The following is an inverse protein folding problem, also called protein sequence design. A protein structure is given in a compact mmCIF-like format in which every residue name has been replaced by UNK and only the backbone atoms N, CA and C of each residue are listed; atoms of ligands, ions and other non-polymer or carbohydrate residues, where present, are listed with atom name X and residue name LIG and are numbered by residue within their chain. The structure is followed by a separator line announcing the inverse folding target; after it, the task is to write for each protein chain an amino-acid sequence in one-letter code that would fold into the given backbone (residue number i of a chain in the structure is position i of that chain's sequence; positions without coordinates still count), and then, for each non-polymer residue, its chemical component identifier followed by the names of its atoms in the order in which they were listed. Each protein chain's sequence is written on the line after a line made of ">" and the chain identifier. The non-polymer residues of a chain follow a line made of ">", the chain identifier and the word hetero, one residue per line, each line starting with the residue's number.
data_IF_707559878461
#
_entry.id   IF_707559878461
#
_cell.length_a   1.000
_cell.length_b   1.000
_cell.length_c   1.000
_cell.angle_alpha   90.00
_cell.angle_beta   90.00
_cell.angle_gamma   90.00
#
_symmetry.space_group_name_H-M   'P 1'
#
loop_
_entity.id
_entity.type
_entity.pdbx_description
1 polymer ?
#
# COMPACT_ATOMS: atom_id res chain seq x y z
N UNK A 1 -3.75 34.30 7.73
CA UNK A 1 -5.25 33.42 6.92
C UNK A 1 -4.26 33.62 5.86
N UNK A 2 -3.67 33.65 4.65
CA UNK A 2 -3.14 33.52 3.77
C UNK A 2 -2.12 32.19 3.90
N UNK A 3 -1.31 31.17 4.83
CA UNK A 3 -0.47 30.56 4.81
C UNK A 3 -1.52 29.19 5.34
N UNK A 4 -2.50 29.13 5.72
CA UNK A 4 -3.42 28.10 6.35
C UNK A 4 -4.09 27.37 4.50
N UNK A 5 -3.98 28.53 3.88
CA UNK A 5 -4.77 27.96 2.67
C UNK A 5 -3.99 27.47 1.32
N UNK A 6 -2.84 27.97 1.80
CA UNK A 6 -1.47 27.33 0.97
C UNK A 6 -1.29 25.92 1.65
N UNK A 7 -1.85 25.20 2.42
CA UNK A 7 -0.86 24.27 3.08
C UNK A 7 -1.87 23.43 2.99
N UNK A 8 -3.48 23.59 2.94
CA UNK A 8 -4.62 22.46 2.59
C UNK A 8 -4.44 22.23 0.97
N UNK A 9 -4.31 23.33 0.03
CA UNK A 9 -4.17 23.07 -1.43
C UNK A 9 -2.64 22.37 -1.35
N UNK A 10 -1.47 22.40 -1.08
CA UNK A 10 -0.50 21.54 -1.33
C UNK A 10 -0.83 20.06 -0.91
N UNK A 11 -1.39 20.13 0.27
CA UNK A 11 -2.17 18.81 0.88
C UNK A 11 -2.78 18.08 0.11
N UNK A 12 -4.09 18.68 -0.69
CA UNK A 12 -4.86 18.11 -1.56
C UNK A 12 -3.97 17.71 -3.13
N UNK A 13 -2.89 18.24 -3.74
CA UNK A 13 -2.52 17.96 -4.54
C UNK A 13 -1.58 16.74 -4.54
N UNK A 14 -0.69 16.67 -3.20
CA UNK A 14 -0.12 15.66 -2.71
C UNK A 14 -0.79 14.13 -2.69
N UNK A 15 -2.04 13.91 -1.99
CA UNK A 15 -2.83 12.76 -1.68
C UNK A 15 -3.31 12.85 -3.64
N UNK A 16 -4.13 13.71 -4.05
CA UNK A 16 -4.34 13.27 -5.38
C UNK A 16 -3.30 12.49 -6.36
N UNK A 17 -2.23 12.99 -6.16
CA UNK A 17 -0.91 12.48 -6.85
C UNK A 17 -0.76 11.10 -6.48
N UNK A 18 -0.60 11.20 -5.13
CA UNK A 18 -0.89 9.31 -4.53
C UNK A 18 -1.98 8.43 -4.34
N UNK A 19 -2.68 9.01 -4.42
CA UNK A 19 -4.09 8.01 -5.02
C UNK A 19 -4.09 7.80 -6.55
N UNK A 20 -3.46 8.31 -7.53
CA UNK A 20 -3.36 8.10 -8.66
C UNK A 20 -2.28 7.38 -8.69
N UNK A 21 -0.85 7.16 -7.97
CA UNK A 21 0.23 6.14 -8.60
C UNK A 21 -0.36 5.10 -7.35
N UNK A 22 -0.70 4.73 -6.42
CA UNK A 22 -1.25 3.38 -5.74
C UNK A 22 -2.75 2.83 -6.63
N UNK A 23 -3.09 3.96 -7.70
CA UNK A 23 -3.76 3.02 -8.32
C UNK A 23 -3.36 2.74 -9.23
N UNK A 24 -2.25 3.06 -9.88
CA UNK A 24 -1.82 2.30 -11.13
C UNK A 24 -0.87 1.18 -10.97
N UNK A 25 0.12 1.12 -9.70
CA UNK A 25 0.35 -0.34 -9.11
C UNK A 25 -0.86 -1.42 -9.05
N UNK A 26 -2.06 -0.99 -8.56
CA UNK A 26 -2.91 -1.78 -8.28
C UNK A 26 -4.00 -2.63 -9.59
N UNK A 27 -3.52 -1.04 -10.38
CA UNK A 27 -3.87 -1.95 -11.81
C UNK A 27 -2.74 -2.74 -12.75
N UNK A 28 -1.55 -2.31 -12.70
CA UNK A 28 -0.88 -3.29 -13.22
C UNK A 28 -1.23 -4.91 -12.75
N UNK A 29 -0.65 -4.71 -11.43
CA UNK A 29 -1.33 -6.07 -10.83
C UNK A 29 -2.13 -6.72 -11.05
N UNK A 30 -3.73 -6.49 -11.07
CA UNK A 30 -4.29 -6.66 -11.65
C UNK A 30 -4.53 -7.58 -12.87
N UNK A 31 -4.03 -7.08 -13.83
CA UNK A 31 -3.41 -7.36 -15.21
C UNK A 31 -2.67 -9.05 -15.07
N UNK A 32 -2.08 -8.84 -14.42
CA UNK A 32 -0.96 -9.70 -14.04
C UNK A 32 -1.72 -11.44 -13.93
N UNK A 33 -2.79 -10.95 -12.86
CA UNK A 33 -3.65 -11.68 -11.96
C UNK A 33 -4.24 -12.67 -12.60
N UNK A 34 -5.07 -12.12 -13.79
CA UNK A 34 -5.46 -12.67 -14.80
C UNK A 34 -5.67 -13.97 -15.44
N UNK A 35 -4.52 -14.71 -15.32
CA UNK A 35 -3.68 -15.96 -16.07
C UNK A 35 -3.52 -17.14 -15.00
N UNK A 36 -4.65 -18.17 -15.46
CA UNK A 36 -4.66 -19.16 -14.46
C UNK A 36 -3.44 -20.19 -14.45
N UNK A 37 -2.61 -19.70 -13.15
CA UNK A 37 -1.72 -20.89 -12.95
C UNK A 37 -1.27 -20.62 -11.18
N UNK A 38 -2.28 -21.43 -10.01
CA UNK A 38 -2.25 -21.76 -9.02
C UNK A 38 -1.38 -22.08 -8.16
N UNK A 39 -0.53 -23.48 -9.18
CA UNK A 39 0.33 -23.92 -8.33
C UNK A 39 1.89 -23.52 -8.60
N UNK A 40 2.44 -23.17 -9.42
CA UNK A 40 4.07 -22.20 -9.49
C UNK A 40 4.13 -21.31 -8.56
N UNK A 41 2.92 -20.35 -7.57
CA UNK A 41 2.92 -19.34 -7.53
C UNK A 41 3.29 -19.58 -5.51
N UNK A 42 3.56 -20.84 -5.13
CA UNK A 42 3.40 -21.36 -3.51
C UNK A 42 5.39 -21.28 -3.23
N UNK A 43 5.79 -21.52 -4.27
CA UNK A 43 7.71 -21.51 -4.10
C UNK A 43 7.85 -20.18 -4.29
N UNK A 44 7.42 -19.57 -5.19
CA UNK A 44 7.99 -18.05 -5.87
C UNK A 44 7.58 -16.84 -4.55
N UNK A 45 6.80 -17.54 -3.65
CA UNK A 45 7.05 -16.24 -2.91
C UNK A 45 7.38 -16.54 -1.46
N UNK A 46 7.92 -17.66 -1.36
CA UNK A 46 9.11 -18.15 -0.42
C UNK A 46 10.29 -17.29 -0.45
N UNK A 47 10.59 -17.38 -2.23
CA UNK A 47 11.82 -17.06 -2.83
C UNK A 47 12.05 -15.43 -2.65
N UNK A 48 10.17 -14.75 -2.99
CA UNK A 48 10.51 -13.28 -2.43
C UNK A 48 10.76 -12.41 -1.25
N UNK A 49 10.34 -13.41 -0.46
CA UNK A 49 10.39 -13.18 1.51
C UNK A 49 11.89 -13.14 1.28
N UNK A 50 12.75 -14.33 0.89
CA UNK A 50 13.92 -14.37 1.12
C UNK A 50 14.83 -13.34 0.72
N UNK A 51 14.29 -12.92 -0.93
CA UNK A 51 14.62 -11.83 -1.72
C UNK A 51 15.07 -10.47 -0.89
N UNK A 52 13.38 -9.81 -0.43
CA UNK A 52 13.25 -8.85 0.28
C UNK A 52 14.02 -8.50 1.39
N UNK A 53 14.35 -9.64 2.47
CA UNK A 53 15.05 -9.09 3.02
C UNK A 53 17.06 -9.31 2.96
N UNK A 54 17.28 -9.57 1.89
CA UNK A 54 18.80 -9.45 0.93
C UNK A 54 18.82 -7.99 0.42
N UNK A 55 17.47 -7.86 -0.28
CA UNK A 55 17.32 -6.06 -1.05
C UNK A 55 17.54 -5.44 -0.18
N UNK A 56 16.92 -5.29 1.31
CA UNK A 56 16.87 -4.19 2.58
C UNK A 56 18.63 -4.02 2.92
N UNK A 57 19.56 -4.93 2.89
CA UNK A 57 20.75 -5.19 3.25
C UNK A 57 21.76 -4.43 2.09
N UNK A 58 21.55 -4.32 0.94
CA UNK A 58 22.12 -3.84 -0.59
C UNK A 58 22.23 -2.42 -1.56
N UNK A 59 21.39 -1.69 -0.71
CA UNK A 59 20.23 -0.61 -1.46
C UNK A 59 21.34 0.29 -1.71
N UNK A 60 22.41 0.64 -0.96
CA UNK A 60 23.27 2.11 -1.34
C UNK A 60 23.93 2.07 -2.41
N UNK A 61 24.04 0.87 -3.41
CA UNK A 61 24.57 1.16 -4.73
C UNK A 61 23.78 1.07 -6.25
N UNK A 62 22.38 0.91 -5.63
CA UNK A 62 21.28 1.08 -6.72
C UNK A 62 20.82 2.08 -7.59
N UNK A 63 20.56 2.92 -6.52
CA UNK A 63 20.22 4.76 -7.34
C UNK A 63 20.60 5.16 -8.75
N UNK A 64 21.60 5.06 -8.56
CA UNK A 64 21.79 5.62 -10.46
C UNK A 64 21.21 4.59 -11.31
N UNK A 65 20.73 3.47 -11.55
CA UNK A 65 20.50 2.78 -12.66
C UNK A 65 18.94 2.63 -12.43
N UNK A 66 18.56 3.08 -11.58
CA UNK A 66 16.77 2.80 -11.23
C UNK A 66 16.40 3.96 -11.79
N UNK A 67 16.73 5.17 -11.61
CA UNK A 67 16.17 6.58 -11.92
C UNK A 67 16.14 6.56 -13.93
N UNK A 68 17.16 6.05 -14.29
CA UNK A 68 17.12 5.13 -15.31
C UNK A 68 15.40 4.33 -16.30
N UNK A 69 15.31 3.64 -15.39
CA UNK A 69 14.06 2.58 -15.72
C UNK A 69 12.65 3.44 -15.25
N UNK A 70 12.97 3.89 -14.24
CA UNK A 70 11.56 4.57 -14.20
C UNK A 70 11.03 5.93 -15.38
N UNK A 71 12.03 6.68 -16.14
CA UNK A 71 11.26 7.18 -16.96
C UNK A 71 10.78 6.43 -17.73
N UNK A 72 10.20 5.08 -17.78
CA UNK A 72 9.35 4.94 -18.80
C UNK A 72 8.12 3.60 -18.41
N UNK A 73 7.83 4.07 -17.29
CA UNK A 73 6.65 4.15 -16.73
C UNK A 73 5.35 4.98 -17.26
N UNK A 74 4.98 3.64 -18.53
CA UNK A 74 3.27 4.21 -19.37
C UNK A 74 2.55 4.64 -18.11
N UNK A 75 1.85 6.47 -18.04
CA UNK A 75 0.71 6.59 -17.28
C UNK A 75 1.43 7.63 -16.36
N UNK A 76 3.13 7.81 -15.90
CA UNK A 76 2.91 9.02 -15.15
C UNK A 76 3.83 9.90 -15.29
N UNK A 77 3.45 10.95 -14.88
CA UNK A 77 4.19 12.19 -15.18
C UNK A 77 5.59 12.29 -14.62
N UNK A 78 6.76 13.24 -14.72
CA UNK A 78 7.73 12.97 -14.42
C UNK A 78 7.37 13.31 -12.93
N UNK A 79 6.83 14.22 -12.18
CA UNK A 79 6.35 15.03 -11.05
C UNK A 79 6.21 13.62 -10.16
N UNK A 80 5.19 12.77 -10.60
CA UNK A 80 4.74 11.83 -9.97
C UNK A 80 5.74 10.37 -9.92
N UNK A 81 7.04 10.33 -11.24
CA UNK A 81 8.10 9.65 -10.94
C UNK A 81 8.64 10.03 -9.95
N UNK A 82 8.96 11.41 -10.20
CA UNK A 82 10.25 11.73 -8.30
C UNK A 82 9.67 12.14 -7.13
N UNK A 83 7.97 12.09 -7.18
CA UNK A 83 7.69 11.79 -5.58
C UNK A 83 7.59 10.27 -5.05
N UNK A 84 7.59 9.32 -6.34
CA UNK A 84 7.19 8.64 -5.72
C UNK A 84 8.54 7.29 -5.40
N UNK A 85 9.70 8.11 -6.06
CA UNK A 85 10.87 7.59 -5.49
C UNK A 85 11.50 8.28 -4.50
N UNK A 86 10.65 9.32 -4.33
CA UNK A 86 11.42 9.76 -2.84
C UNK A 86 10.50 10.09 -1.54
N UNK A 87 9.58 9.24 -1.50
CA UNK A 87 8.49 9.44 -0.53
C UNK A 87 8.44 7.71 0.13
N UNK A 88 8.70 8.33 1.94
CA UNK A 88 8.93 7.25 2.35
C UNK A 88 7.14 6.35 2.96
N UNK A 89 7.44 5.23 1.86
CA UNK A 89 5.79 4.42 1.76
C UNK A 89 5.92 3.07 2.72
N UNK A 90 5.15 2.93 3.26
CA UNK A 90 4.99 1.45 4.06
C UNK A 90 3.99 0.62 3.45
N UNK A 91 3.99 -0.11 3.05
CA UNK A 91 2.78 -1.13 2.24
C UNK A 91 2.89 -1.86 3.25
N UNK A 92 1.68 -2.26 4.08
CA UNK A 92 1.05 -3.95 5.22
C UNK A 92 -0.21 -4.32 4.74
N UNK A 93 0.31 -5.57 4.80
CA UNK A 93 -0.75 -6.34 4.16
C UNK A 93 -0.70 -8.46 4.36
N UNK A 94 -1.68 -8.56 3.63
CA UNK A 94 -2.05 -9.99 3.83
C UNK A 94 -1.55 -10.72 2.12
N UNK A 95 -2.44 -11.89 1.72
CA UNK A 95 -2.30 -12.48 0.87
C UNK A 95 -2.25 -11.40 -0.56
N UNK A 96 -3.30 -10.44 -0.29
CA UNK A 96 -3.02 -9.94 -1.66
C UNK A 96 -2.18 -8.24 -1.95
N UNK A 97 -1.77 -7.61 -0.30
CA UNK A 97 0.22 -7.56 -0.55
C UNK A 97 1.17 -8.35 -1.29
N UNK A 98 0.97 -9.66 -0.82
CA UNK A 98 2.17 -10.72 -1.26
C UNK A 98 2.28 -10.83 -2.81
N UNK A 99 0.77 -10.60 -3.42
CA UNK A 99 0.62 -10.86 -5.00
C UNK A 99 1.25 -9.76 -5.52
N UNK A 100 1.65 -8.46 -4.85
CA UNK A 100 1.80 -7.46 -5.58
C UNK A 100 3.63 -6.81 -5.43
N UNK A 101 4.27 -7.90 -4.00
CA UNK A 101 5.24 -7.54 -3.68
C UNK A 101 6.31 -7.54 -4.38
N UNK A 102 6.70 -8.00 -5.44
CA UNK A 102 7.61 -7.83 -6.50
C UNK A 102 7.40 -6.81 -7.70
N UNK A 103 6.26 -6.08 -7.85
CA UNK A 103 6.54 -4.64 -8.37
C UNK A 103 6.24 -3.84 -7.85
N UNK A 104 6.01 -3.51 -6.89
CA UNK A 104 5.86 -2.04 -5.76
C UNK A 104 7.05 -1.94 -5.87
N UNK A 105 8.42 -2.21 -5.21
CA UNK A 105 10.14 -1.76 -5.60
C UNK A 105 10.06 -1.44 -7.09
N UNK A 106 9.70 -1.79 -8.09
CA UNK A 106 9.56 -1.50 -9.78
C UNK A 106 9.01 0.50 -9.67
N UNK A 107 8.03 0.58 -8.99
CA UNK A 107 7.62 1.92 -8.75
C UNK A 107 7.52 2.88 -7.37
N UNK A 108 8.44 2.43 -6.41
CA UNK A 108 8.78 2.86 -5.00
C UNK A 108 10.06 1.63 -4.56
N UNK A 109 11.12 2.02 -5.44
CA UNK A 109 12.36 1.38 -4.83
C UNK A 109 12.50 2.01 -3.03
N UNK A 110 12.42 2.77 -2.48
CA UNK A 110 12.54 2.83 -0.80
C UNK A 110 10.96 2.49 -0.24
N UNK A 111 10.23 2.06 -0.82
CA UNK A 111 8.99 1.27 -0.32
C UNK A 111 9.64 0.20 0.93
N UNK A 112 8.60 -0.02 2.00
CA UNK A 112 9.02 -0.76 3.00
C UNK A 112 7.57 -2.05 2.44
N UNK A 113 7.78 -2.69 2.72
CA UNK A 113 6.83 -3.99 2.52
C UNK A 113 6.79 -4.84 3.62
N UNK A 114 5.62 -5.32 4.00
CA UNK A 114 5.18 -5.79 5.36
C UNK A 114 4.18 -6.57 5.04
N UNK A 115 4.34 -7.38 4.84
CA UNK A 115 3.32 -8.45 4.17
C UNK A 115 3.28 -10.12 4.93
N UNK A 116 2.17 -10.87 5.41
CA UNK A 116 2.40 -12.11 6.00
C UNK A 116 0.63 -12.55 5.33
N UNK A 117 0.88 -13.71 4.67
CA UNK A 117 0.05 -14.69 4.23
C UNK A 117 -1.60 -14.84 5.03
N UNK A 118 -1.32 -15.53 6.35
CA UNK A 118 -2.40 -15.13 7.33
C UNK A 118 -2.59 -14.32 8.01
N UNK A 119 -1.87 -12.88 7.80
CA UNK A 119 -2.19 -11.90 8.79
C UNK A 119 -4.23 -11.36 8.89
N UNK A 120 -3.99 -11.53 10.27
CA UNK A 120 -5.76 -11.12 10.35
C UNK A 120 -5.27 -9.39 11.27
N UNK A 121 -6.42 -8.67 10.88
CA UNK A 121 -6.36 -7.03 11.48
C UNK A 121 -6.07 -6.97 13.05
N UNK A 122 -6.29 -7.89 14.23
CA UNK A 122 -5.95 -7.68 15.11
C UNK A 122 -4.26 -8.03 15.56
N UNK A 123 -3.95 -8.66 14.40
CA UNK A 123 -2.17 -8.52 14.65
C UNK A 123 -1.30 -7.31 14.34
N UNK A 124 -2.23 -6.58 13.34
CA UNK A 124 -1.28 -5.16 13.07
C UNK A 124 -0.85 -4.41 13.67
N UNK A 125 -1.53 -4.51 15.29
CA UNK A 125 -0.71 -3.61 16.05
C UNK A 125 0.82 -3.50 16.51
N UNK A 126 1.27 -5.57 16.61
CA UNK A 126 2.24 -5.77 17.01
C UNK A 126 3.29 -5.49 15.61
N UNK A 127 2.92 -5.71 14.26
CA UNK A 127 3.46 -5.73 13.77
C UNK A 127 4.04 -3.86 13.08
N UNK A 128 3.06 -3.12 13.59
CA UNK A 128 3.03 -1.47 13.52
C UNK A 128 4.34 -1.37 14.51
N UNK A 129 3.62 -1.64 15.61
CA UNK A 129 4.97 -1.43 16.74
C UNK A 129 6.66 -1.93 16.34
N UNK A 130 6.60 -3.24 15.75
CA UNK A 130 7.88 -3.33 15.20
C UNK A 130 8.37 -2.35 14.14
N UNK A 131 7.47 -2.33 13.04
CA UNK A 131 7.63 -1.03 12.34
C UNK A 131 8.43 0.24 12.77
N UNK A 132 7.64 0.53 13.32
CA UNK A 132 8.17 1.75 14.31
C UNK A 132 9.41 1.74 15.02
N UNK A 133 9.71 0.34 15.88
CA UNK A 133 11.28 0.74 16.66
C UNK A 133 12.22 0.34 15.32
N UNK A 134 11.70 -0.29 14.38
CA UNK A 134 12.84 -0.29 13.21
C UNK A 134 13.14 0.68 12.50
N UNK A 135 12.10 1.75 12.59
CA UNK A 135 11.96 2.83 11.89
C UNK A 135 11.87 3.06 10.40
N UNK A 136 10.97 1.90 10.15
CA UNK A 136 10.44 1.47 9.40
C UNK A 136 9.47 1.93 8.31
N UNK A 137 8.25 2.44 9.49
CA UNK A 137 6.76 3.36 9.46
C UNK A 137 7.31 4.02 8.74
N UNK A 138 7.03 4.58 7.32
CA UNK A 138 7.14 5.74 6.32
C UNK A 138 5.90 6.86 7.08
N UNK A 139 5.88 7.44 6.14
CA UNK A 139 4.40 8.63 6.43
C UNK A 139 3.55 8.73 5.35
N UNK A 140 3.78 7.52 4.71
CA UNK A 140 2.48 7.02 3.51
C UNK A 140 2.28 5.43 4.00
N UNK A 141 0.88 5.00 4.58
CA UNK A 141 0.77 3.82 4.92
C UNK A 141 -0.24 3.07 3.69
N UNK A 142 0.10 1.83 2.98
CA UNK A 142 -1.11 1.52 2.51
C UNK A 142 -1.23 0.21 3.28
N UNK A 143 -2.64 0.06 3.53
CA UNK A 143 -3.12 -1.08 4.23
C UNK A 143 -4.26 -1.87 3.18
N UNK A 144 -3.73 -2.97 2.91
CA UNK A 144 -4.15 -4.47 2.18
C UNK A 144 -4.24 -5.55 3.10
N UNK A 145 -5.56 -5.50 3.72
CA UNK A 145 -6.13 -6.14 5.10
C UNK A 145 -7.15 -6.91 4.92
N UNK A 146 -7.68 -8.02 4.88
CA UNK A 146 -9.26 -8.23 5.28
C UNK A 146 -9.07 -9.59 4.56
N UNK A 147 -8.69 -10.10 3.39
CA UNK A 147 -8.68 -11.23 2.56
C UNK A 147 -8.86 -12.91 3.68
N UNK A 148 -8.13 -12.98 4.49
CA UNK A 148 -7.89 -13.92 5.85
C UNK A 148 -9.27 -14.48 6.96
N UNK A 149 -9.97 -12.45 6.90
CA UNK A 149 -11.29 -12.61 8.15
C UNK A 149 -11.52 -11.78 8.04
N UNK A 150 -13.23 -11.52 8.67
CA UNK A 150 -13.42 -10.30 9.34
C UNK A 150 -13.09 -9.23 10.20
N UNK A 151 -13.47 -8.29 10.09
CA UNK A 151 -12.94 -7.34 11.15
C UNK A 151 -13.99 -6.33 11.70
N UNK A 152 -13.85 -5.92 13.45
CA UNK A 152 -14.75 -4.80 13.63
C UNK A 152 -14.19 -3.83 13.33
N UNK A 153 -15.20 -2.76 13.14
CA UNK A 153 -15.04 -0.85 12.90
C UNK A 153 -13.89 -0.53 14.26
N UNK A 154 -14.00 -0.99 15.41
CA UNK A 154 -12.99 -0.92 16.40
C UNK A 154 -11.56 -1.19 16.33
N UNK A 155 -11.61 -2.90 15.80
CA UNK A 155 -10.10 -3.50 15.60
C UNK A 155 -9.41 -2.27 14.51
N UNK A 156 -10.14 -2.17 13.74
CA UNK A 156 -9.37 -1.22 12.70
C UNK A 156 -9.26 0.10 13.13
N UNK A 157 -10.58 0.55 13.79
CA UNK A 157 -10.44 2.47 14.74
C UNK A 157 -8.79 2.28 15.59
N UNK A 158 -8.84 1.12 16.23
CA UNK A 158 -7.26 1.20 16.72
C UNK A 158 -5.96 0.76 16.21
N UNK A 159 -5.98 0.07 15.09
CA UNK A 159 -5.18 0.04 13.81
C UNK A 159 -4.67 1.33 13.57
N UNK A 160 -5.56 2.20 12.94
CA UNK A 160 -5.71 3.60 12.54
C UNK A 160 -4.93 4.57 13.20
N UNK A 161 -5.44 4.25 14.58
CA UNK A 161 -4.67 5.53 15.88
C UNK A 161 -3.19 4.90 16.16
N UNK A 162 -3.12 3.25 16.65
CA UNK A 162 -1.79 2.99 16.86
C UNK A 162 -0.62 3.50 15.41
N UNK A 163 -1.22 3.72 14.13
CA UNK A 163 -0.20 3.77 13.02
C UNK A 163 0.19 5.90 13.41
N UNK A 164 -0.99 6.37 13.85
CA UNK A 164 -0.49 7.85 13.92
C UNK A 164 -1.38 8.62 13.00
N UNK A 165 -2.17 9.83 13.43
CA UNK A 165 -2.49 10.93 12.92
C UNK A 165 -1.58 11.74 11.90
N UNK A 166 -0.72 11.46 12.28
CA UNK A 166 0.56 12.52 11.35
C UNK A 166 0.91 11.68 10.30
N UNK A 167 0.57 10.79 10.02
CA UNK A 167 0.71 9.68 8.46
C UNK A 167 -0.47 9.22 7.87
N UNK A 168 -0.42 9.51 6.58
CA UNK A 168 -1.42 9.71 5.70
C UNK A 168 -1.67 7.94 5.36
N UNK A 169 -2.83 7.31 5.67
CA UNK A 169 -3.01 6.28 5.36
C UNK A 169 -4.37 5.93 4.53
N UNK A 170 -3.90 5.47 3.51
CA UNK A 170 -4.32 4.17 2.52
C UNK A 170 -4.76 3.23 2.60
N UNK A 171 -6.66 3.41 2.71
CA UNK A 171 -7.19 1.79 2.88
C UNK A 171 -7.68 1.08 1.91
N UNK A 172 -6.87 -0.40 1.21
CA UNK A 172 -7.37 -0.35 -0.31
C UNK A 172 -8.60 -1.64 -0.04
N UNK A 173 -9.43 -1.48 -0.59
CA UNK A 173 -10.87 -2.60 -0.64
C UNK A 173 -10.73 -4.03 -0.91
N UNK A 174 -10.83 -4.40 -0.37
CA UNK A 174 -11.03 -5.77 -0.63
C UNK A 174 -12.07 -6.10 -2.13
N UNK A 175 -11.44 -7.29 -2.66
CA UNK A 175 -12.67 -7.86 -4.05
C UNK A 175 -12.23 -8.96 -3.73
N UNK A 176 -12.40 -9.76 -3.01
CA UNK A 176 -12.84 -11.23 -2.47
C UNK A 176 -13.88 -12.36 -2.43
N UNK A 177 -14.22 -12.73 -2.98
CA UNK A 177 -15.32 -13.92 -2.92
C UNK A 177 -15.62 -14.46 -1.30
N UNK A 178 -15.90 -13.66 -0.27
CA UNK A 178 -16.24 -14.02 1.11
C UNK A 178 -17.24 -13.23 1.59
N UNK A 179 -17.89 -14.22 2.37
CA UNK A 179 -19.67 -13.19 2.98
C UNK A 179 -18.98 -11.87 3.55
N UNK A 180 -17.62 -11.52 4.36
CA UNK A 180 -17.26 -10.69 5.12
C UNK A 180 -17.19 -9.19 4.14
N UNK A 181 -16.76 -9.32 3.13
CA UNK A 181 -15.83 -8.33 1.96
C UNK A 181 -16.56 -7.29 2.18
N UNK A 182 -18.43 -7.73 1.98
CA UNK A 182 -19.32 -5.74 1.89
C UNK A 182 -18.94 -5.03 3.24
N UNK A 183 -19.34 -5.48 4.21
CA UNK A 183 -18.69 -5.69 5.41
C UNK A 183 -17.39 -4.56 5.76
N UNK A 184 -16.52 -5.33 5.64
CA UNK A 184 -14.65 -4.90 6.00
C UNK A 184 -15.06 -3.36 5.18
N UNK A 185 -15.28 -3.66 3.55
CA UNK A 185 -15.21 -2.41 2.60
C UNK A 185 -16.33 -1.37 2.92
N UNK A 186 -17.33 -1.58 3.61
CA UNK A 186 -18.03 -0.31 4.25
C UNK A 186 -17.13 0.11 5.93
N UNK A 187 -16.98 -1.00 6.24
CA UNK A 187 -16.25 -0.08 7.84
C UNK A 187 -14.70 0.30 7.10
N UNK A 188 -14.07 0.22 6.33
CA UNK A 188 -12.91 0.75 6.11
C UNK A 188 -12.96 2.14 5.53
N UNK A 189 -14.37 2.50 4.51
CA UNK A 189 -15.23 3.56 3.85
C UNK A 189 -15.64 4.67 5.07
N UNK A 190 -16.17 4.13 6.22
CA UNK A 190 -16.50 4.88 6.86
C UNK A 190 -15.68 5.35 8.03
N UNK A 191 -14.43 4.77 7.96
CA UNK A 191 -12.96 5.35 8.69
C UNK A 191 -12.41 6.48 8.25
N UNK A 192 -12.46 6.39 6.76
CA UNK A 192 -11.64 6.91 5.99
C UNK A 192 -12.94 8.47 5.66
N UNK A 193 -14.16 8.27 5.88
CA UNK A 193 -14.60 9.61 6.08
C UNK A 193 -14.65 10.15 7.58
N UNK A 194 -14.49 8.86 8.59
CA UNK A 194 -14.37 9.92 10.09
C UNK A 194 -12.72 10.30 10.11
N UNK A 195 -11.57 10.15 9.58
CA UNK A 195 -10.41 10.45 9.70
C UNK A 195 -9.96 11.76 8.46
N UNK A 196 -9.61 12.60 8.42
CA UNK A 196 -9.12 13.39 7.59
C UNK A 196 -7.42 12.67 7.12
N UNK A 197 -7.08 12.38 7.70
CA UNK A 197 -6.06 11.79 6.61
C UNK A 197 -6.11 10.24 6.70
N UNK A 198 -7.13 9.69 6.65
CA UNK A 198 -7.28 8.41 6.17
C UNK A 198 -8.05 8.58 4.71
N UNK A 199 -7.28 7.72 3.70
CA UNK A 199 -8.13 7.48 2.62
C UNK A 199 -8.80 5.92 2.06
N UNK A 200 -9.90 6.00 1.49
CA UNK A 200 -10.26 4.58 0.54
C UNK A 200 -9.90 4.55 -0.45
N UNK A 201 -9.66 3.42 -0.94
CA UNK A 201 -9.59 3.20 -2.38
C UNK A 201 -10.27 2.46 -2.44
N UNK A 202 -11.44 2.41 -3.57
CA UNK A 202 -12.20 1.46 -4.19
C UNK A 202 -11.86 0.81 -5.12
N UNK A 203 -11.12 -0.73 -4.80
CA UNK A 203 -10.25 -1.12 -6.20
C UNK A 203 -11.29 -1.82 -7.05
N UNK A 204 -12.56 -2.25 -6.69
CA UNK A 204 -13.48 -2.51 -7.47
C UNK A 204 -13.79 -1.65 -9.15
N UNK A 205 -14.17 -0.79 -8.15
CA UNK A 205 -14.26 0.33 -9.23
C UNK A 205 -13.65 0.71 -9.86
N UNK A 206 -12.10 1.24 -9.31
CA UNK A 206 -10.97 1.46 -10.20
C UNK A 206 -10.37 0.57 -11.08
N UNK A 207 -10.63 -0.97 -11.09
CA UNK A 207 -9.69 -1.84 -11.76
C UNK A 207 -10.97 -2.09 -12.86
N UNK A 208 -12.13 -1.81 -12.68
CA UNK A 208 -13.05 -1.93 -13.88
C UNK A 208 -13.20 -1.01 -15.02
N UNK A 209 -12.60 0.23 -14.42
CA UNK A 209 -12.33 1.23 -15.31
C UNK A 209 -11.21 1.35 -16.66
N UNK A 210 -10.71 -0.11 -16.98
CA UNK A 210 -9.49 -0.30 -17.59
C UNK A 210 -9.20 -1.51 -17.83
#
# INVERSE_FOLDING_TARGET
>A
NQISSKWTQSNRRTVNILYKVVIVIILIVGFIQASPRLSAQESALQEVLLASESLSKNTRNTDKKIVKTINNIQGLSREETVFSSNTSITFIGDTMLLAMAQEIPTLYPNAVISADRDLQVYELGGMIDQLKQQKQLGDIIVLMVGSNGAYTKGQLDAVLKNIGMDKQIFLVSNTINRTWQQEINHISESLAQKYSNVHYIDWKSESSTH
#
